data_IF_601066841838
#
_entry.id   IF_601066841838
#
_cell.length_a   1.000
_cell.length_b   1.000
_cell.length_c   1.000
_cell.angle_alpha   90.00
_cell.angle_beta   90.00
_cell.angle_gamma   90.00
#
_symmetry.space_group_name_H-M   'P 1'
#
loop_
_entity.id
_entity.type
_entity.pdbx_description
1 polymer ?
#
# COMPACT_ATOMS: atom_id res chain seq x y z
N UNK A 1 31.73 -37.47 -6.43
CA UNK A 1 31.40 -35.87 -5.76
C UNK A 1 30.47 -35.65 -6.58
N UNK A 2 28.93 -35.14 -6.57
CA UNK A 2 27.48 -35.22 -7.86
C UNK A 2 27.56 -33.38 -7.66
N UNK A 3 28.36 -32.83 -8.85
CA UNK A 3 27.71 -31.92 -9.46
C UNK A 3 26.15 -31.40 -9.41
N UNK A 4 25.83 -31.48 -8.26
CA UNK A 4 24.36 -30.44 -8.64
C UNK A 4 23.93 -29.60 -7.69
N UNK A 5 24.57 -28.21 -8.86
CA UNK A 5 24.81 -27.06 -8.32
C UNK A 5 23.75 -26.26 -9.17
N UNK A 6 22.50 -27.07 -9.59
CA UNK A 6 21.57 -26.41 -10.46
C UNK A 6 20.32 -27.16 -10.04
N UNK A 7 19.21 -26.39 -9.23
CA UNK A 7 18.38 -24.80 -9.34
C UNK A 7 18.37 -24.38 -8.07
N UNK A 8 18.72 -23.43 -8.27
CA UNK A 8 18.36 -21.94 -7.41
C UNK A 8 16.61 -21.62 -8.11
N UNK A 9 15.81 -22.30 -8.14
CA UNK A 9 14.35 -22.18 -8.27
C UNK A 9 14.27 -20.61 -7.59
N UNK A 10 14.64 -19.55 -8.55
CA UNK A 10 14.12 -17.97 -8.14
C UNK A 10 12.78 -18.13 -8.73
N UNK A 11 12.21 -18.01 -7.91
CA UNK A 11 10.48 -17.86 -8.41
C UNK A 11 10.65 -16.33 -9.17
N UNK A 12 9.81 -16.60 -10.45
CA UNK A 12 10.10 -15.79 -11.15
C UNK A 12 9.22 -14.56 -10.49
N UNK A 13 9.92 -13.31 -9.74
CA UNK A 13 9.67 -12.04 -9.36
C UNK A 13 9.13 -11.33 -10.66
N UNK A 14 7.91 -10.89 -10.48
CA UNK A 14 7.14 -10.02 -11.50
C UNK A 14 7.54 -8.54 -10.78
N UNK A 15 8.44 -7.50 -11.67
CA UNK A 15 9.11 -6.23 -11.19
C UNK A 15 7.89 -5.23 -11.86
N UNK A 16 8.00 -4.10 -10.83
CA UNK A 16 7.21 -3.05 -11.54
C UNK A 16 7.79 -1.77 -11.89
N UNK A 17 7.23 -1.81 -13.70
CA UNK A 17 8.08 -0.81 -14.75
C UNK A 17 8.15 0.40 -14.50
N UNK A 18 7.70 1.17 -13.41
CA UNK A 18 7.86 2.65 -12.62
C UNK A 18 8.49 2.71 -11.70
N UNK A 19 8.59 1.57 -10.43
CA UNK A 19 9.49 2.01 -9.51
C UNK A 19 10.96 0.28 -9.31
N UNK A 20 10.44 -0.21 -10.26
CA UNK A 20 11.45 -1.54 -10.44
C UNK A 20 11.26 -2.34 -8.90
N UNK A 21 10.24 -2.66 -7.91
CA UNK A 21 10.11 -2.99 -6.81
C UNK A 21 9.67 -4.36 -7.48
N UNK A 22 10.62 -5.62 -6.26
CA UNK A 22 10.17 -6.78 -7.23
C UNK A 22 8.69 -7.69 -6.37
N UNK A 23 7.81 -8.11 -6.89
CA UNK A 23 6.55 -8.84 -6.25
C UNK A 23 6.57 -10.70 -6.67
N UNK A 24 6.15 -11.22 -5.36
CA UNK A 24 6.10 -12.78 -5.96
C UNK A 24 5.04 -13.34 -6.57
N UNK A 25 4.09 -12.36 -6.69
CA UNK A 25 2.42 -12.28 -7.98
C UNK A 25 1.94 -11.69 -8.33
N UNK A 26 1.41 -11.71 -9.48
CA UNK A 26 0.69 -10.80 -10.01
C UNK A 26 0.03 -9.76 -9.21
N UNK A 27 -1.08 -10.89 -8.45
CA UNK A 27 -1.69 -9.56 -7.89
C UNK A 27 -1.49 -8.59 -7.09
N UNK A 28 -0.60 -9.34 -6.56
CA UNK A 28 0.51 -8.20 -5.26
C UNK A 28 0.98 -7.02 -6.31
N UNK A 29 1.69 -7.21 -7.73
CA UNK A 29 2.10 -6.10 -8.69
C UNK A 29 0.71 -5.28 -8.88
N UNK A 30 -0.40 -5.83 -9.11
CA UNK A 30 -1.23 -4.77 -9.82
C UNK A 30 -1.80 -4.11 -8.91
N UNK A 31 -2.29 -4.51 -7.65
CA UNK A 31 -2.46 -3.33 -6.71
C UNK A 31 -1.60 -2.42 -6.40
N UNK A 32 0.11 -2.84 -5.93
CA UNK A 32 1.07 -2.11 -6.19
C UNK A 32 0.85 -0.97 -7.81
N UNK A 33 0.92 -1.07 -8.59
CA UNK A 33 0.75 -0.15 -9.47
C UNK A 33 -0.89 0.72 -9.49
N UNK A 34 -1.46 -0.08 -9.19
CA UNK A 34 -2.30 0.89 -8.58
C UNK A 34 -2.86 2.00 -7.84
N UNK A 35 -2.09 1.41 -6.61
CA UNK A 35 -1.96 2.51 -5.52
C UNK A 35 -0.68 3.61 -5.17
N UNK A 36 0.22 2.77 -5.55
CA UNK A 36 1.58 3.32 -5.12
C UNK A 36 2.54 4.13 -6.83
N UNK A 37 2.38 3.40 -7.93
CA UNK A 37 2.71 3.91 -8.81
C UNK A 37 1.32 4.89 -9.78
N UNK A 38 0.58 4.80 -9.70
CA UNK A 38 -0.38 5.28 -10.23
C UNK A 38 -0.28 7.29 -10.16
N UNK A 39 -0.84 7.88 -11.20
CA UNK A 39 -0.85 9.33 -11.10
C UNK A 39 -1.53 9.57 -9.56
N UNK A 40 -0.77 10.30 -8.84
CA UNK A 40 -1.92 11.39 -7.82
C UNK A 40 -3.03 11.60 -7.39
N UNK A 41 -3.26 12.30 -8.99
CA UNK A 41 -4.65 12.69 -9.55
C UNK A 41 -5.72 11.88 -9.47
N UNK A 42 -5.50 10.33 -9.68
CA UNK A 42 -6.33 9.66 -9.71
C UNK A 42 -6.85 8.62 -8.21
N UNK A 43 -5.98 9.21 -7.35
CA UNK A 43 -5.78 8.28 -6.29
C UNK A 43 -6.17 9.07 -4.76
N UNK A 44 -6.43 10.71 -5.21
CA UNK A 44 -6.76 11.61 -4.25
C UNK A 44 -7.90 11.36 -3.40
N UNK A 45 -8.31 11.79 -1.81
CA UNK A 45 -9.34 11.74 -1.65
C UNK A 45 -9.35 12.97 -0.66
N UNK A 46 -10.21 13.95 -1.04
CA UNK A 46 -10.13 15.35 -0.08
C UNK A 46 -10.73 15.15 1.28
N UNK A 47 -10.52 15.04 2.35
CA UNK A 47 -11.19 15.68 3.65
C UNK A 47 -12.25 16.51 3.36
N UNK A 48 -13.41 16.61 3.30
CA UNK A 48 -13.90 17.69 3.34
C UNK A 48 -14.44 18.70 4.63
N UNK A 49 -13.81 18.45 5.25
CA UNK A 49 -13.61 19.16 6.45
C UNK A 49 -12.79 20.43 6.80
N UNK A 50 -11.65 20.00 5.92
CA UNK A 50 -10.46 20.56 6.06
C UNK A 50 -9.60 20.66 4.95
N UNK A 51 -10.06 20.41 3.86
CA UNK A 51 -9.52 20.26 2.32
C UNK A 51 -7.87 19.21 2.27
N UNK A 52 -7.65 18.56 3.20
CA UNK A 52 -6.35 17.92 3.26
C UNK A 52 -6.63 16.72 2.15
N UNK A 53 -5.35 16.51 1.42
CA UNK A 53 -5.52 15.70 0.47
C UNK A 53 -4.70 14.56 1.13
N UNK A 54 -5.51 13.46 0.98
CA UNK A 54 -5.54 11.99 1.34
C UNK A 54 -5.17 10.72 0.12
N UNK A 55 -4.33 10.30 0.41
CA UNK A 55 -3.43 9.40 -0.67
C UNK A 55 -4.61 8.13 -0.99
N UNK A 56 -5.48 7.80 -0.17
CA UNK A 56 -6.23 6.22 0.30
C UNK A 56 -7.47 6.66 0.77
N UNK A 57 -8.76 6.15 0.79
CA UNK A 57 -10.12 6.02 1.23
C UNK A 57 -9.78 6.01 2.40
N UNK A 58 -9.39 4.76 3.05
CA UNK A 58 -9.19 3.94 4.39
C UNK A 58 -8.19 5.00 5.57
N UNK A 59 -7.45 5.80 4.86
CA UNK A 59 -6.65 7.39 5.44
C UNK A 59 -7.69 8.49 5.29
N UNK A 60 -8.14 8.53 4.57
CA UNK A 60 -9.52 9.66 4.98
C UNK A 60 -10.57 9.49 5.90
N UNK A 61 -10.86 8.14 6.31
CA UNK A 61 -11.83 7.45 7.26
C UNK A 61 -11.30 7.86 8.51
N UNK A 62 -9.58 7.58 8.56
CA UNK A 62 -8.83 7.38 9.74
C UNK A 62 -8.44 8.99 10.31
N UNK A 63 -8.48 9.63 9.16
CA UNK A 63 -8.17 11.06 9.32
C UNK A 63 -9.96 11.40 9.90
N UNK A 64 -10.49 11.81 9.46
CA UNK A 64 -11.56 12.16 9.80
C UNK A 64 -11.58 11.56 11.56
N UNK A 65 -11.48 10.34 11.63
CA UNK A 65 -12.12 10.00 12.73
C UNK A 65 -11.10 10.69 13.82
N UNK A 66 -9.46 10.59 13.77
CA UNK A 66 -8.45 11.05 14.61
C UNK A 66 -8.43 12.59 14.61
N UNK A 67 -9.03 13.78 13.82
CA UNK A 67 -8.95 14.93 13.74
C UNK A 67 -9.75 15.70 13.72
N UNK A 68 -11.62 15.41 13.25
CA UNK A 68 -12.53 15.83 12.90
C UNK A 68 -13.53 15.05 13.77
N UNK A 69 -13.21 13.70 14.77
CA UNK A 69 -14.25 13.40 15.56
C UNK A 69 -13.86 13.81 17.22
N UNK A 70 -14.97 14.09 17.57
CA UNK A 70 -14.92 14.42 19.38
C UNK A 70 -15.08 13.41 20.34
N UNK A 71 -15.07 12.14 19.70
CA UNK A 71 -14.72 10.76 20.23
C UNK A 71 -13.63 10.02 20.10
N UNK A 72 -12.22 10.36 20.22
CA UNK A 72 -11.03 10.12 20.48
C UNK A 72 -11.03 8.62 20.95
N UNK A 73 -11.54 7.32 20.42
CA UNK A 73 -11.83 6.24 21.76
C UNK A 73 -9.51 5.88 21.41
N UNK A 74 -9.19 6.12 22.37
CA UNK A 74 -7.85 5.76 22.72
C UNK A 74 -8.03 4.11 22.86
N UNK A 75 -7.90 3.10 21.80
CA UNK A 75 -7.58 1.79 21.49
C UNK A 75 -6.40 1.72 22.56
N UNK A 76 -6.59 1.13 23.67
CA UNK A 76 -5.91 0.87 24.88
C UNK A 76 -5.79 -0.54 24.78
N UNK A 77 -4.16 -0.99 25.00
CA UNK A 77 -3.98 -2.06 24.48
C UNK A 77 -4.07 -2.71 26.46
N UNK A 78 -4.94 -3.69 26.66
CA UNK A 78 -5.11 -4.23 27.78
C UNK A 78 -4.19 -5.63 27.83
N UNK A 79 -2.76 -5.27 28.36
CA UNK A 79 -1.65 -6.11 28.89
C UNK A 79 -2.44 -7.29 30.14
#
# INVERSE_FOLDING_TARGET
MFIFELIFMSCPTLTCPNCHKKYKSKNSLTVHRSRDCAPILKTIYICKICNKLLKRKEYSKLHIYNNHSFQKQLFRCRK
#
